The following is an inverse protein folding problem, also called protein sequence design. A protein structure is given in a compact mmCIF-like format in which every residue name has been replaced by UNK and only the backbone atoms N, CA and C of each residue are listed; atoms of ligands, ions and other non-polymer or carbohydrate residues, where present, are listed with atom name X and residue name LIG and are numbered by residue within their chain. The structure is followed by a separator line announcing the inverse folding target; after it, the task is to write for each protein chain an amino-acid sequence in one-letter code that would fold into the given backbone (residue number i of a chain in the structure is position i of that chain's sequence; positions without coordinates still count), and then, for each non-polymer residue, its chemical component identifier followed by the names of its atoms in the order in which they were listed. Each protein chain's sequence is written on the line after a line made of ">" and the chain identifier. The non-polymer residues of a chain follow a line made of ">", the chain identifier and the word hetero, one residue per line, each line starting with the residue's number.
data_IF_180608531155
#
_entry.id   IF_180608531155
#
_cell.length_a   1.000
_cell.length_b   1.000
_cell.length_c   1.000
_cell.angle_alpha   90.00
_cell.angle_beta   90.00
_cell.angle_gamma   90.00
#
_symmetry.space_group_name_H-M   'P 1'
#
loop_
_entity.id
_entity.type
_entity.pdbx_description
1 polymer ?
#
# COMPACT_ATOMS: atom_id res chain seq x y z
N UNK A 1 4.34 28.55 34.43
CA UNK A 1 5.10 27.75 33.79
C UNK A 1 3.54 27.17 33.73
N UNK A 2 3.53 26.69 32.21
CA UNK A 2 2.06 26.37 31.41
C UNK A 2 2.65 24.90 30.83
N UNK A 3 1.14 24.55 31.44
CA UNK A 3 0.99 23.39 30.39
C UNK A 3 0.39 22.61 29.10
N UNK A 4 0.37 22.62 28.20
CA UNK A 4 -0.86 22.06 27.52
C UNK A 4 -0.83 20.55 27.46
N UNK A 5 -1.89 20.03 27.38
CA UNK A 5 -2.86 18.72 27.10
C UNK A 5 -2.97 18.45 25.98
N UNK A 6 -3.03 18.01 24.83
CA UNK A 6 -2.81 18.00 23.16
C UNK A 6 -3.03 16.75 23.29
N UNK A 7 -4.38 16.26 22.02
CA UNK A 7 -4.46 15.28 21.60
C UNK A 7 -3.28 14.47 20.63
N UNK A 8 -2.92 12.99 21.25
CA UNK A 8 -2.31 12.38 19.92
C UNK A 8 -2.64 12.20 18.57
N UNK A 9 -2.20 12.69 17.21
CA UNK A 9 -3.03 12.01 16.58
C UNK A 9 -2.91 10.62 15.62
N UNK A 10 -1.96 9.65 16.71
CA UNK A 10 -1.96 8.19 16.61
C UNK A 10 -2.52 7.98 16.44
N UNK A 11 -3.62 6.88 15.23
CA UNK A 11 -4.19 6.41 15.28
C UNK A 11 -3.82 4.34 16.01
N UNK A 12 -5.12 3.93 16.14
CA UNK A 12 -5.02 2.08 16.67
C UNK A 12 -3.92 1.46 15.57
N UNK A 13 -2.78 0.71 16.14
CA UNK A 13 -2.27 0.20 15.10
C UNK A 13 -2.76 -0.65 14.55
N UNK A 14 -2.41 -1.01 13.06
CA UNK A 14 -2.89 -1.80 12.12
C UNK A 14 -3.13 -3.19 12.39
N UNK A 15 -4.50 -3.88 12.55
CA UNK A 15 -4.48 -5.12 13.30
C UNK A 15 -3.70 -6.16 11.99
N UNK A 16 -2.82 -6.53 12.40
CA UNK A 16 -2.42 -7.84 11.19
C UNK A 16 -2.87 -9.02 11.06
N UNK A 17 -4.40 -8.80 10.69
CA UNK A 17 -5.62 -9.76 10.96
C UNK A 17 -5.51 -10.76 9.68
N UNK A 18 -4.39 -10.87 8.56
CA UNK A 18 -4.35 -11.54 7.28
C UNK A 18 -2.22 -12.36 7.35
N UNK A 19 -1.54 -13.09 6.88
CA UNK A 19 -0.74 -13.92 6.82
C UNK A 19 -0.50 -13.36 5.32
N UNK A 20 0.59 -13.31 5.00
CA UNK A 20 1.21 -13.26 3.46
C UNK A 20 0.71 -15.03 2.61
N UNK A 21 0.53 -14.91 1.50
CA UNK A 21 0.50 -16.35 0.62
C UNK A 21 1.78 -17.02 0.80
N UNK A 22 1.68 -18.17 0.84
CA UNK A 22 2.73 -19.24 0.59
C UNK A 22 3.44 -18.68 -0.38
N UNK A 23 4.75 -18.49 -0.71
CA UNK A 23 5.62 -18.37 -2.35
C UNK A 23 5.58 -20.10 -2.84
N UNK A 24 5.71 -19.61 -4.54
CA UNK A 24 5.49 -20.77 -4.87
C UNK A 24 6.88 -21.81 -4.68
N UNK A 25 7.04 -22.89 -4.98
CA UNK A 25 7.93 -23.57 -5.22
C UNK A 25 8.64 -22.99 -6.65
N UNK A 26 8.39 -23.01 -7.41
CA UNK A 26 8.64 -22.99 -8.86
C UNK A 26 7.40 -22.44 -9.63
N UNK A 27 8.12 -21.65 -10.98
CA UNK A 27 6.81 -21.41 -11.56
C UNK A 27 6.33 -22.67 -13.19
N UNK A 28 6.95 -23.69 -12.69
CA UNK A 28 6.85 -24.75 -13.90
C UNK A 28 5.24 -25.72 -13.43
N UNK A 29 4.54 -25.56 -14.60
CA UNK A 29 3.06 -25.70 -14.31
C UNK A 29 2.41 -25.32 -13.72
N UNK A 30 2.52 -23.46 -13.05
CA UNK A 30 2.34 -22.64 -12.67
C UNK A 30 1.33 -21.78 -13.74
N UNK A 31 -0.20 -21.44 -13.09
CA UNK A 31 -0.92 -20.13 -13.90
C UNK A 31 -0.46 -19.01 -13.01
N UNK A 32 -0.40 -18.30 -14.17
CA UNK A 32 -0.07 -16.47 -13.45
C UNK A 32 -1.21 -15.79 -14.15
N UNK A 33 -1.80 -15.41 -13.22
CA UNK A 33 -2.82 -13.82 -13.36
C UNK A 33 -2.15 -12.38 -13.88
N UNK A 34 -2.32 -11.75 -14.56
CA UNK A 34 -2.27 -10.39 -15.14
C UNK A 34 -3.20 -9.38 -14.38
N UNK A 35 -3.00 -8.58 -13.57
CA UNK A 35 -3.93 -7.72 -12.95
C UNK A 35 -3.26 -5.95 -13.44
N UNK A 36 -3.94 -5.52 -14.35
CA UNK A 36 -3.96 -4.13 -15.29
C UNK A 36 -5.11 -3.33 -14.19
N UNK A 37 -4.06 -2.13 -13.86
CA UNK A 37 -5.42 -0.82 -13.99
C UNK A 37 -5.36 -0.24 -15.33
N UNK A 38 -4.74 -0.51 -16.25
CA UNK A 38 -5.33 0.00 -17.77
C UNK A 38 -4.18 1.26 -18.07
N UNK A 39 -3.23 1.51 -17.06
CA UNK A 39 -2.08 2.01 -17.42
C UNK A 39 -1.22 1.81 -17.72
N UNK A 40 0.03 2.78 -17.72
CA UNK A 40 1.74 2.84 -18.20
C UNK A 40 2.08 1.63 -18.47
N UNK A 41 1.69 1.17 -19.94
CA UNK A 41 2.43 0.44 -20.76
C UNK A 41 2.12 -1.20 -20.74
N UNK A 42 1.35 -1.40 -20.09
CA UNK A 42 1.05 -2.70 -19.03
C UNK A 42 1.08 -3.73 -20.23
N UNK A 43 -0.11 -3.33 -21.82
CA UNK A 43 -0.18 -3.78 -22.80
C UNK A 43 1.32 -4.05 -23.53
N UNK A 44 2.70 -3.70 -22.95
CA UNK A 44 3.74 -3.96 -23.69
C UNK A 44 4.54 -4.33 -22.24
N UNK A 45 4.57 -4.51 -21.69
CA UNK A 45 5.13 -5.25 -20.26
C UNK A 45 4.93 -6.59 -19.90
N UNK A 46 3.46 -6.84 -20.40
CA UNK A 46 2.56 -8.12 -19.56
C UNK A 46 3.41 -8.94 -20.85
N UNK A 47 3.27 -8.96 -22.19
CA UNK A 47 3.62 -9.84 -23.18
C UNK A 47 5.32 -9.56 -23.15
N UNK A 48 5.95 -9.06 -22.69
CA UNK A 48 7.46 -9.11 -22.27
C UNK A 48 7.83 -10.11 -21.26
N UNK A 49 7.20 -9.88 -20.09
CA UNK A 49 7.30 -10.51 -18.80
C UNK A 49 6.91 -12.06 -19.34
N UNK A 50 5.56 -12.39 -20.10
CA UNK A 50 5.24 -13.65 -20.51
C UNK A 50 6.57 -14.40 -21.24
N UNK A 51 6.90 -13.81 -22.36
CA UNK A 51 7.88 -14.09 -23.29
C UNK A 51 9.38 -15.17 -22.34
N UNK A 52 10.15 -13.70 -21.63
CA UNK A 52 10.62 -14.25 -20.27
C UNK A 52 10.49 -14.93 -19.51
N UNK A 53 9.34 -15.34 -19.50
CA UNK A 53 9.11 -16.24 -17.86
C UNK A 53 8.63 -17.96 -19.20
N UNK A 54 8.53 -17.53 -19.94
CA UNK A 54 8.16 -19.00 -20.67
C UNK A 54 9.72 -19.61 -21.54
N UNK A 55 10.41 -18.31 -21.83
CA UNK A 55 12.51 -18.82 -22.00
C UNK A 55 12.13 -19.96 -20.84
N UNK A 56 12.49 -19.28 -19.43
CA UNK A 56 13.12 -19.82 -17.84
C UNK A 56 12.30 -20.93 -17.81
N UNK A 57 10.36 -21.12 -18.06
CA UNK A 57 9.78 -21.96 -17.01
C UNK A 57 8.59 -22.04 -18.25
N UNK A 58 9.05 -23.38 -19.31
CA UNK A 58 8.57 -23.73 -20.38
C UNK A 58 6.93 -24.05 -20.26
N UNK A 59 6.36 -24.78 -18.78
CA UNK A 59 5.63 -24.83 -18.28
C UNK A 59 4.62 -24.41 -17.73
N UNK A 60 5.14 -22.91 -17.20
CA UNK A 60 4.13 -21.70 -17.31
C UNK A 60 3.28 -21.31 -18.01
N UNK A 61 1.81 -21.21 -17.39
CA UNK A 61 0.70 -20.52 -18.56
C UNK A 61 0.29 -19.39 -17.90
N UNK A 62 -0.39 -18.81 -18.30
CA UNK A 62 -1.21 -17.55 -17.62
C UNK A 62 -2.62 -16.93 -18.41
N UNK A 63 -3.17 -16.08 -17.48
CA UNK A 63 -4.27 -15.95 -17.48
C UNK A 63 -4.09 -14.28 -17.97
N UNK A 64 -4.37 -13.61 -18.86
CA UNK A 64 -4.01 -12.25 -19.64
C UNK A 64 -4.72 -11.57 -19.13
N UNK A 65 -4.27 -9.95 -18.82
CA UNK A 65 -4.95 -9.05 -18.23
C UNK A 65 -6.40 -8.92 -19.51
N UNK A 66 -6.38 -9.56 -20.68
CA UNK A 66 -7.35 -9.39 -21.23
C UNK A 66 -8.85 -10.45 -20.74
N UNK A 67 -8.49 -11.22 -20.06
CA UNK A 67 -9.59 -12.38 -19.40
C UNK A 67 -9.57 -12.25 -18.53
N UNK A 68 -9.27 -11.62 -17.33
CA UNK A 68 -9.15 -10.81 -16.36
C UNK A 68 -10.01 -9.41 -15.85
N UNK A 69 -10.53 -8.81 -15.07
CA UNK A 69 -10.79 -7.39 -14.92
C UNK A 69 -9.84 -6.73 -15.33
N UNK A 70 -9.95 -5.72 -16.01
CA UNK A 70 -8.90 -4.81 -16.27
C UNK A 70 -9.39 -3.03 -16.45
N UNK A 71 -8.95 -2.20 -16.05
CA UNK A 71 -8.73 -0.81 -15.30
C UNK A 71 -8.90 -0.27 -13.88
N UNK A 72 -8.78 0.62 -13.35
CA UNK A 72 -8.78 1.15 -11.76
C UNK A 72 -10.07 0.14 -11.07
N UNK A 73 -10.90 1.06 -11.71
CA UNK A 73 -12.38 0.56 -11.12
C UNK A 73 -12.62 -1.02 -11.43
N UNK A 74 -12.52 -1.81 -11.94
CA UNK A 74 -12.53 -3.04 -12.86
C UNK A 74 -11.72 -4.06 -11.78
N UNK A 75 -10.56 -3.80 -11.28
CA UNK A 75 -9.89 -4.53 -10.18
C UNK A 75 -10.06 -3.82 -8.55
N UNK A 76 -10.22 -2.87 -8.65
CA UNK A 76 -10.65 -2.36 -7.06
C UNK A 76 -11.74 -2.75 -6.66
N UNK A 77 -12.09 -4.21 -6.87
CA UNK A 77 -13.57 -4.82 -6.50
C UNK A 77 -13.37 -5.57 -5.44
N UNK A 78 -14.19 -5.97 -4.33
CA UNK A 78 -13.83 -6.60 -3.15
C UNK A 78 -13.51 -8.45 -3.88
N UNK A 79 -14.52 -8.48 -4.66
CA UNK A 79 -14.55 -10.49 -5.39
C UNK A 79 -13.05 -10.01 -6.30
N UNK A 80 -12.26 -9.74 -6.02
CA UNK A 80 -11.13 -9.75 -7.48
C UNK A 80 -10.34 -11.04 -6.74
N UNK A 81 -10.15 -11.50 -5.85
CA UNK A 81 -9.63 -12.37 -5.53
C UNK A 81 -10.19 -13.97 -5.96
N UNK A 82 -11.71 -13.89 -5.48
CA UNK A 82 -12.47 -14.76 -6.24
C UNK A 82 -12.19 -15.42 -7.78
N UNK A 83 -12.36 -14.07 -8.48
CA UNK A 83 -12.17 -13.71 -9.88
C UNK A 83 -10.69 -14.44 -10.11
N UNK A 84 -9.76 -14.34 -9.79
CA UNK A 84 -8.56 -14.79 -10.37
C UNK A 84 -8.38 -16.30 -9.51
N UNK A 85 -9.23 -16.36 -8.53
CA UNK A 85 -8.91 -17.97 -7.81
C UNK A 85 -9.78 -18.98 -8.84
N UNK A 86 -10.85 -18.08 -9.33
CA UNK A 86 -11.82 -18.69 -10.49
C UNK A 86 -11.14 -19.31 -11.86
N UNK A 87 -9.90 -18.39 -11.87
CA UNK A 87 -9.70 -18.76 -13.05
C UNK A 87 -8.21 -19.61 -13.03
N UNK A 88 -8.03 -20.33 -11.66
CA UNK A 88 -7.00 -21.35 -12.06
C UNK A 88 -5.71 -20.67 -11.20
N UNK A 89 -5.68 -19.66 -11.08
CA UNK A 89 -4.51 -18.81 -11.02
C UNK A 89 -3.34 -19.41 -9.63
N UNK A 90 -2.14 -19.87 -10.28
CA UNK A 90 -1.61 -20.22 -8.74
C UNK A 90 -1.08 -18.97 -7.90
N UNK A 91 -1.04 -17.87 -9.08
CA UNK A 91 0.13 -16.70 -8.43
C UNK A 91 -0.79 -15.34 -9.46
N UNK A 92 -0.11 -14.46 -9.38
CA UNK A 92 -0.52 -12.59 -9.70
C UNK A 92 0.49 -12.03 -9.75
N UNK A 93 0.57 -11.23 -10.96
CA UNK A 93 1.24 -9.98 -11.32
C UNK A 93 0.79 -8.74 -11.50
N UNK A 94 1.13 -7.62 -11.03
CA UNK A 94 0.14 -6.86 -10.98
C UNK A 94 0.67 -4.98 -11.68
N UNK A 95 0.67 -4.59 -12.47
CA UNK A 95 1.34 -2.91 -12.96
C UNK A 95 0.86 -3.25 -14.09
N UNK A 96 2.35 -2.42 -14.82
CA UNK A 96 2.92 -1.31 -13.98
C UNK A 96 2.57 -0.20 -13.41
N UNK A 97 2.39 -0.01 -12.46
CA UNK A 97 1.82 0.81 -11.51
C UNK A 97 2.92 2.63 -11.66
N UNK A 98 2.32 3.10 -12.13
CA UNK A 98 3.77 4.67 -12.42
C UNK A 98 3.08 6.18 -11.99
N UNK A 99 1.69 5.49 -10.86
CA UNK A 99 1.50 6.77 -10.16
C UNK A 99 0.98 6.30 -8.77
N UNK A 100 0.71 7.02 -7.60
CA UNK A 100 0.47 6.50 -6.32
C UNK A 100 -1.27 6.05 -6.57
N UNK A 101 -1.64 6.60 -7.08
CA UNK A 101 -3.51 6.16 -7.40
C UNK A 101 -3.34 4.89 -7.97
N UNK A 102 -2.58 4.50 -8.55
CA UNK A 102 -2.32 3.28 -9.29
C UNK A 102 -1.69 2.43 -8.57
N UNK A 103 -0.55 2.31 -8.16
CA UNK A 103 0.06 1.46 -6.74
C UNK A 103 -0.83 1.35 -5.90
N UNK A 104 -1.83 2.31 -5.31
CA UNK A 104 -2.93 2.16 -4.25
C UNK A 104 -3.82 1.05 -4.88
N UNK A 105 -4.25 1.17 -6.28
CA UNK A 105 -5.22 0.67 -6.74
C UNK A 105 -5.11 -0.77 -6.99
N UNK A 106 -3.31 -1.45 -8.04
CA UNK A 106 -3.14 -2.51 -7.84
C UNK A 106 -2.61 -3.06 -6.38
N UNK A 107 -2.56 -2.37 -5.45
CA UNK A 107 -1.89 -3.08 -4.23
C UNK A 107 -2.66 -3.41 -3.21
N UNK A 108 -4.52 -2.63 -3.56
CA UNK A 108 -5.57 -3.87 -2.93
C UNK A 108 -5.83 -4.65 -3.23
N UNK A 109 -6.48 -4.83 -4.70
CA UNK A 109 -6.48 -5.85 -5.76
C UNK A 109 -4.83 -7.09 -5.32
N UNK A 110 -3.81 -6.78 -5.12
CA UNK A 110 -3.24 -7.91 -4.96
C UNK A 110 -3.38 -8.60 -3.57
N UNK A 111 -3.46 -7.49 -2.58
CA UNK A 111 -3.76 -7.69 -1.28
C UNK A 111 -5.16 -8.56 -1.05
N UNK A 112 -6.19 -8.57 -1.73
CA UNK A 112 -7.64 -9.33 -1.94
C UNK A 112 -7.09 -10.58 -2.35
N UNK A 113 -5.99 -10.50 -3.45
CA UNK A 113 -5.53 -12.04 -4.08
C UNK A 113 -4.82 -12.79 -3.09
N UNK A 114 -3.78 -12.06 -2.27
CA UNK A 114 -3.17 -12.82 -1.27
C UNK A 114 -4.30 -13.52 0.00
N UNK A 115 -5.35 -12.99 0.17
CA UNK A 115 -6.42 -12.99 0.98
C UNK A 115 -6.74 -14.33 0.89
N UNK A 116 -6.48 -14.72 -0.89
CA UNK A 116 -7.18 -16.47 -1.13
C UNK A 116 -5.88 -17.51 -0.79
N UNK A 117 -4.98 -16.89 -0.50
CA UNK A 117 -3.88 -18.03 -0.49
C UNK A 117 -3.19 -17.45 -1.73
N UNK A 118 -3.17 -17.04 -2.57
CA UNK A 118 -2.49 -17.00 -3.98
C UNK A 118 -1.36 -15.89 -4.11
N UNK A 119 -0.06 -16.04 -3.90
CA UNK A 119 0.87 -14.98 -4.11
C UNK A 119 1.14 -14.25 -4.99
N UNK A 120 1.17 -12.98 -4.58
CA UNK A 120 1.28 -11.71 -5.65
C UNK A 120 2.68 -11.08 -5.90
N UNK A 121 2.91 -10.48 -6.90
CA UNK A 121 3.98 -9.54 -7.12
C UNK A 121 3.54 -8.13 -8.30
N UNK A 122 4.03 -7.15 -7.42
CA UNK A 122 3.37 -5.97 -8.03
C UNK A 122 4.93 -5.09 -8.28
N UNK A 123 4.78 -4.67 -10.01
CA UNK A 123 5.84 -4.12 -10.75
C UNK A 123 5.32 -2.50 -10.60
N UNK A 124 6.39 -1.47 -9.83
CA UNK A 124 5.88 -0.35 -9.68
C UNK A 124 7.06 0.62 -9.77
N UNK A 125 6.88 1.60 -10.26
CA UNK A 125 7.37 2.79 -10.21
C UNK A 125 8.46 3.47 -9.29
N UNK A 126 9.55 3.83 -9.42
CA UNK A 126 10.32 4.51 -8.35
C UNK A 126 9.66 5.72 -7.67
N UNK A 127 9.73 5.12 -6.34
CA UNK A 127 8.76 6.05 -5.28
C UNK A 127 7.20 5.92 -5.27
N UNK A 128 6.70 4.73 -5.27
CA UNK A 128 5.32 4.23 -5.02
C UNK A 128 5.22 3.48 -4.48
N UNK A 129 6.69 2.41 -3.93
CA UNK A 129 6.52 0.67 -3.04
C UNK A 129 6.08 0.96 -1.73
N UNK A 130 6.22 2.09 -0.90
CA UNK A 130 5.59 2.72 0.27
C UNK A 130 3.95 2.92 0.00
N UNK A 131 3.28 2.65 -0.77
CA UNK A 131 2.06 2.73 -1.43
C UNK A 131 1.44 1.56 -1.75
N UNK A 132 1.98 1.01 -2.30
CA UNK A 132 1.61 -0.47 -2.48
C UNK A 132 1.60 -0.74 -0.74
N UNK A 133 2.58 -1.02 0.05
CA UNK A 133 2.71 -1.60 1.19
C UNK A 133 1.45 -1.14 2.49
N UNK A 134 1.16 0.15 1.81
CA UNK A 134 0.46 0.74 2.91
C UNK A 134 -0.92 0.07 2.06
N UNK A 135 -1.12 -0.20 1.05
CA UNK A 135 -2.18 -0.76 0.21
C UNK A 135 -2.75 -2.36 1.20
N UNK A 136 -1.44 -2.93 1.29
CA UNK A 136 -1.17 -4.25 2.12
C UNK A 136 -1.81 -4.12 3.65
N UNK A 137 -1.28 -3.43 3.85
CA UNK A 137 -1.98 -2.80 5.60
C UNK A 137 -3.11 -2.02 5.65
N UNK A 138 -3.72 -1.31 4.84
CA UNK A 138 -4.96 -1.12 5.18
C UNK A 138 -5.90 -1.93 4.74
N UNK A 139 -5.21 -3.02 4.13
CA UNK A 139 -6.13 -5.01 3.86
C UNK A 139 -5.27 -5.39 5.40
N UNK A 140 -4.92 -5.58 6.11
CA UNK A 140 -4.69 -5.93 7.45
C UNK A 140 -3.60 -7.20 7.17
N UNK A 141 -3.22 -6.80 5.96
CA UNK A 141 -1.33 -7.72 6.40
C UNK A 141 -0.81 -6.94 6.99
N UNK A 142 0.41 -7.29 7.30
CA UNK A 142 2.27 -6.25 7.63
C UNK A 142 2.31 -5.50 6.91
N UNK A 143 3.03 -4.26 6.97
CA UNK A 143 3.58 -3.55 6.21
C UNK A 143 4.59 -3.85 5.03
N UNK A 144 3.79 -4.59 4.30
CA UNK A 144 4.76 -5.20 3.30
C UNK A 144 4.60 -5.68 2.24
N UNK A 145 5.07 -5.71 1.01
CA UNK A 145 4.52 -5.88 -0.27
C UNK A 145 5.34 -6.46 -1.04
N UNK A 146 5.12 -7.84 -1.21
CA UNK A 146 6.31 -8.21 -2.78
C UNK A 146 6.05 -7.32 -3.99
N UNK A 147 6.88 -6.61 -3.97
CA UNK A 147 6.95 -5.63 -4.88
C UNK A 147 8.59 -5.14 -5.53
N UNK A 148 8.76 -4.96 -7.07
CA UNK A 148 10.04 -4.25 -7.36
C UNK A 148 9.79 -3.00 -8.15
N UNK A 149 10.77 -1.98 -7.79
CA UNK A 149 10.44 -0.21 -8.12
C UNK A 149 11.56 -0.27 -9.54
N UNK A 150 10.88 0.05 -10.76
CA UNK A 150 11.75 0.14 -12.13
C UNK A 150 11.39 1.31 -11.73
N UNK A 151 12.82 2.36 -13.06
CA UNK A 151 12.63 3.60 -13.45
C UNK A 151 11.25 4.06 -13.90
N UNK A 152 11.00 5.36 -13.77
CA UNK A 152 9.32 5.65 -13.97
C UNK A 152 9.47 5.74 -15.60
N UNK A 153 11.06 6.02 -16.47
CA UNK A 153 10.89 6.14 -17.89
C UNK A 153 11.07 4.51 -18.64
N UNK A 154 11.22 3.69 -17.33
CA UNK A 154 10.77 2.12 -18.27
C UNK A 154 9.63 1.86 -18.75
N UNK A 155 8.76 2.74 -18.51
CA UNK A 155 7.02 2.52 -18.90
C UNK A 155 6.55 3.78 -19.40
N UNK A 156 7.32 4.52 -20.16
CA UNK A 156 7.03 5.87 -20.71
C UNK A 156 6.68 5.19 -22.88
N UNK A 157 5.77 5.54 -23.28
CA UNK A 157 5.87 5.88 -24.94
C UNK A 157 6.92 5.81 -25.38
N UNK A 158 7.34 4.83 -26.02
CA UNK A 158 8.25 4.59 -26.87
C UNK A 158 9.57 4.07 -26.19
N UNK A 159 9.69 3.72 -24.93
CA UNK A 159 10.95 3.37 -23.94
C UNK A 159 11.29 1.88 -24.27
N UNK A 160 12.61 2.01 -24.35
CA UNK A 160 12.86 0.32 -24.00
C UNK A 160 12.44 -0.43 -22.86
N UNK A 161 12.46 -1.81 -22.49
CA UNK A 161 12.00 -1.95 -21.53
C UNK A 161 13.30 -3.57 -21.00
N UNK A 162 14.49 -3.20 -21.62
CA UNK A 162 15.40 -3.81 -20.87
C UNK A 162 15.63 -3.63 -19.48
N UNK A 163 15.56 -2.63 -19.00
CA UNK A 163 15.48 -2.53 -17.74
C UNK A 163 13.87 -3.20 -16.74
N UNK A 164 13.46 -3.85 -17.58
CA UNK A 164 12.38 -4.79 -17.13
C UNK A 164 12.88 -6.40 -17.03
N UNK A 165 13.37 -6.47 -18.48
CA UNK A 165 14.08 -7.55 -19.04
C UNK A 165 15.43 -8.12 -18.29
N UNK A 166 16.19 -7.45 -18.23
CA UNK A 166 17.30 -7.14 -17.26
C UNK A 166 16.95 -7.44 -15.91
N UNK A 167 15.57 -7.57 -15.41
CA UNK A 167 15.47 -7.63 -13.46
C UNK A 167 14.12 -8.40 -13.76
N UNK A 168 14.20 -9.32 -14.82
CA UNK A 168 13.04 -10.55 -14.67
C UNK A 168 13.12 -11.26 -13.36
N UNK A 169 14.20 -11.63 -12.90
CA UNK A 169 14.81 -12.50 -12.29
C UNK A 169 13.40 -11.71 -10.59
N UNK A 170 13.75 -10.70 -10.43
CA UNK A 170 12.58 -9.87 -9.21
C UNK A 170 11.30 -10.33 -9.38
N UNK A 171 10.51 -10.84 -10.44
CA UNK A 171 9.68 -11.34 -10.41
C UNK A 171 9.45 -12.34 -10.01
N UNK A 172 10.29 -13.48 -10.84
CA UNK A 172 10.89 -14.75 -10.01
C UNK A 172 10.75 -14.66 -8.41
N UNK A 173 11.73 -13.84 -7.98
CA UNK A 173 11.82 -14.28 -6.28
C UNK A 173 10.61 -13.81 -5.42
N UNK A 174 10.33 -12.39 -6.19
CA UNK A 174 8.65 -12.02 -5.55
C UNK A 174 7.79 -13.55 -5.37
N UNK A 175 7.80 -14.20 -6.21
CA UNK A 175 6.78 -14.85 -6.53
C UNK A 175 7.04 -16.55 -5.74
N UNK A 176 8.49 -16.84 -5.34
CA UNK A 176 9.07 -18.18 -4.98
C UNK A 176 9.66 -17.87 -3.86
N UNK A 177 10.88 -16.97 -3.51
CA UNK A 177 11.38 -16.85 -2.64
C UNK A 177 11.67 -15.28 -1.40
N UNK A 178 10.10 -14.37 -1.99
CA UNK A 178 10.04 -13.28 -1.33
C UNK A 178 9.38 -13.42 0.34
N UNK A 179 9.66 -13.48 1.06
CA UNK A 179 9.22 -13.10 2.77
C UNK A 179 9.07 -11.71 3.39
N UNK A 180 8.09 -11.69 3.89
CA UNK A 180 7.62 -10.73 4.22
C UNK A 180 8.88 -10.47 6.00
N UNK A 181 9.26 -9.18 6.17
CA UNK A 181 10.14 -8.33 6.98
C UNK A 181 9.30 -8.93 8.02
N UNK A 182 10.18 -9.71 9.49
CA UNK A 182 9.33 -9.96 10.57
C UNK A 182 9.42 -8.59 11.01
N UNK A 183 8.26 -7.86 10.95
CA UNK A 183 7.48 -6.54 11.54
C UNK A 183 7.46 -6.45 13.03
N UNK A 184 8.28 -5.89 14.10
CA UNK A 184 7.78 -5.51 15.38
C UNK A 184 6.74 -4.18 15.35
N UNK A 185 5.77 -4.25 15.27
CA UNK A 185 4.60 -3.46 15.91
C UNK A 185 5.09 -2.20 16.83
N UNK A 186 5.70 -1.02 16.13
CA UNK A 186 5.78 0.20 16.61
C UNK A 186 4.30 0.51 17.33
N UNK A 187 3.98 -0.11 18.38
CA UNK A 187 2.70 0.41 19.39
C UNK A 187 3.24 2.09 19.61
N UNK A 188 1.73 2.72 19.02
CA UNK A 188 1.41 4.43 19.33
C UNK A 188 0.95 4.24 20.82
N UNK A 189 0.71 5.26 21.52
CA UNK A 189 -0.04 5.12 22.48
C UNK A 189 -0.90 6.27 22.22
N UNK A 190 -2.14 6.28 22.50
CA UNK A 190 -3.84 6.98 22.41
C UNK A 190 -3.82 8.18 23.55
N UNK A 191 -3.17 8.46 24.49
CA UNK A 191 -2.90 9.07 25.48
C UNK A 191 -2.34 10.48 24.79
N UNK A 192 -3.30 11.38 25.36
CA UNK A 192 -2.70 12.81 25.40
C UNK A 192 -1.41 12.88 25.63
N UNK A 193 -1.03 13.78 24.93
CA UNK A 193 0.61 14.65 25.30
C UNK A 193 0.75 15.05 26.41
N UNK A 194 1.66 16.13 27.21
CA UNK A 194 1.73 16.94 28.25
C UNK A 194 2.80 17.36 27.67
N UNK A 195 2.82 18.95 27.44
CA UNK A 195 3.86 20.04 26.83
C UNK A 195 3.98 20.57 27.76
N UNK A 196 4.95 21.49 28.47
CA UNK A 196 5.26 22.20 29.31
C UNK A 196 5.87 23.27 28.73
N UNK A 197 5.81 24.54 29.40
CA UNK A 197 7.04 25.80 28.31
C UNK A 197 6.89 27.00 30.24
N UNK A 198 7.64 27.81 29.65
CA UNK A 198 7.30 28.70 30.83
C UNK A 198 6.55 29.86 30.79
N UNK A 199 5.92 30.16 29.98
CA UNK A 199 4.35 30.82 29.29
C UNK A 199 3.52 29.65 27.94
N UNK A 200 2.66 30.30 27.53
CA UNK A 200 1.83 29.68 26.74
C UNK A 200 2.70 29.74 25.44
N UNK A 201 3.13 30.92 24.56
CA UNK A 201 3.80 31.30 23.84
C UNK A 201 5.07 29.88 23.89
N UNK A 202 6.04 29.57 24.58
CA UNK A 202 7.05 28.63 24.45
C UNK A 202 6.07 26.88 24.39
N UNK A 203 5.49 26.99 25.35
CA UNK A 203 4.82 25.56 25.28
C UNK A 203 3.96 25.32 24.09
N UNK A 204 3.38 26.30 23.15
CA UNK A 204 2.87 26.25 21.89
C UNK A 204 3.82 25.75 21.22
N UNK A 205 4.97 27.02 21.10
CA UNK A 205 5.67 26.39 20.23
C UNK A 205 6.97 24.49 20.56
N UNK A 206 6.80 24.36 21.33
CA UNK A 206 7.34 23.06 21.84
C UNK A 206 5.71 21.80 21.33
N UNK A 207 4.80 22.36 21.42
CA UNK A 207 3.56 21.55 20.85
C UNK A 207 4.30 21.33 19.15
N UNK A 208 3.98 22.40 18.82
CA UNK A 208 4.46 22.69 16.58
C UNK A 208 5.94 21.85 16.89
N UNK A 209 7.29 21.97 17.55
CA UNK A 209 8.38 21.28 17.32
C UNK A 209 7.65 19.54 17.95
N UNK A 210 7.41 19.34 18.46
CA UNK A 210 6.71 17.79 19.30
C UNK A 210 6.24 17.44 17.48
N UNK A 211 4.89 18.06 17.31
CA UNK A 211 4.08 17.90 15.84
C UNK A 211 4.97 17.63 14.62
N UNK A 212 5.82 18.34 14.53
CA UNK A 212 6.97 18.35 13.39
C UNK A 212 7.86 17.07 13.45
N UNK A 213 7.98 17.47 14.60
CA UNK A 213 9.25 15.99 14.79
C UNK A 213 8.72 14.55 14.54
N UNK A 214 7.32 14.48 14.70
CA UNK A 214 6.51 13.46 14.46
C UNK A 214 5.78 13.37 13.32
N UNK A 215 5.65 14.14 12.40
CA UNK A 215 5.21 14.17 11.17
C UNK A 215 3.58 13.84 11.64
N UNK A 216 3.25 15.04 12.58
CA UNK A 216 1.50 15.12 12.58
C UNK A 216 1.02 16.22 12.15
N UNK A 217 1.38 16.48 11.33
CA UNK A 217 1.53 17.91 10.26
C UNK A 217 1.47 18.26 8.87
N UNK A 218 0.88 19.21 8.60
CA UNK A 218 1.68 19.74 6.93
C UNK A 218 2.92 20.26 6.74
N UNK A 219 3.26 20.88 7.74
CA UNK A 219 4.26 21.67 8.25
C UNK A 219 4.01 22.79 8.56
N UNK A 220 2.81 23.31 8.70
CA UNK A 220 2.20 24.76 9.22
C UNK A 220 2.28 24.77 10.57
N UNK A 221 2.42 26.16 10.91
CA UNK A 221 1.96 26.21 12.82
C UNK A 221 0.32 25.80 12.63
N UNK A 222 0.57 24.39 14.18
CA UNK A 222 -0.43 23.90 14.37
C UNK A 222 -1.20 25.08 15.51
N UNK A 223 -2.43 25.06 15.80
CA UNK A 223 -3.11 25.70 17.10
C UNK A 223 -3.17 24.47 17.93
N UNK A 224 -2.47 24.71 19.25
CA UNK A 224 -2.51 23.29 20.07
C UNK A 224 -3.71 22.82 19.85
N UNK A 225 -3.93 21.07 19.81
CA UNK A 225 -5.46 20.55 19.84
C UNK A 225 -5.92 20.16 20.99
N UNK A 226 -6.12 20.85 21.67
CA UNK A 226 -6.29 20.77 23.52
C UNK A 226 -8.03 20.37 23.16
N UNK A 227 -8.31 19.41 24.86
CA UNK A 227 -9.74 19.28 24.92
C UNK A 227 -10.80 20.11 24.51
N UNK A 228 -10.56 21.19 25.00
CA UNK A 228 -11.21 22.36 25.22
C UNK A 228 -11.35 22.98 23.47
N UNK A 229 -10.32 23.01 22.70
CA UNK A 229 -10.11 23.76 21.57
C UNK A 229 -10.73 22.77 20.74
N UNK A 230 -11.08 21.21 20.77
CA UNK A 230 -11.10 20.45 19.99
C UNK A 230 -13.05 20.00 20.22
N UNK A 231 -13.45 20.40 21.71
CA UNK A 231 -15.16 20.58 22.23
C UNK A 231 -15.66 21.41 20.97
N UNK A 232 -14.59 22.70 21.17
CA UNK A 232 -15.16 24.11 20.54
C UNK A 232 -15.48 23.88 19.16
N UNK A 233 -14.69 23.22 18.58
CA UNK A 233 -14.39 22.65 17.15
C UNK A 233 -16.23 21.81 17.13
N UNK A 234 -16.12 20.70 17.95
CA UNK A 234 -16.92 19.84 17.70
C UNK A 234 -18.46 20.24 17.82
N UNK A 235 -18.53 21.72 18.87
CA UNK A 235 -20.12 22.09 18.69
C UNK A 235 -20.49 22.53 17.49
N UNK A 236 -19.36 22.24 16.21
CA UNK A 236 -20.32 22.97 14.48
C UNK A 236 -20.54 21.69 14.42
N UNK A 237 -21.01 20.70 15.06
CA UNK A 237 -21.74 19.19 14.30
C UNK A 237 -22.71 18.87 15.34
N UNK A 238 -23.89 18.58 14.66
CA UNK A 238 -25.01 18.23 15.34
C UNK A 238 -25.30 16.43 15.90
N UNK A 239 -24.05 15.99 15.56
CA UNK A 239 -23.54 14.52 15.39
C UNK A 239 -23.28 14.37 17.42
N UNK A 240 -23.09 13.29 17.67
CA UNK A 240 -22.60 13.11 18.90
C UNK A 240 -21.06 13.16 18.91
N UNK A 241 -20.31 13.46 19.98
CA UNK A 241 -18.96 13.66 20.06
C UNK A 241 -17.96 12.06 19.67
N UNK A 242 -18.92 10.82 19.79
CA UNK A 242 -18.08 9.80 19.58
C UNK A 242 -19.02 8.93 18.04
N UNK A 243 -19.30 9.62 17.08
CA UNK A 243 -19.89 9.28 16.19
C UNK A 243 -18.77 8.42 15.08
N UNK A 244 -19.34 7.00 14.68
CA UNK A 244 -18.53 6.27 13.90
C UNK A 244 -18.56 7.33 12.36
N UNK A 245 -17.49 7.97 11.77
CA UNK A 245 -17.94 8.61 10.65
C UNK A 245 -17.56 7.85 9.46
N UNK A 246 -16.66 6.49 9.35
CA UNK A 246 -16.00 5.76 8.30
C UNK A 246 -14.68 5.19 8.81
N UNK A 247 -14.08 4.23 8.46
CA UNK A 247 -12.73 3.62 8.36
C UNK A 247 -12.02 4.53 7.38
N UNK A 248 -10.85 5.13 8.32
CA UNK A 248 -9.69 5.70 7.19
C UNK A 248 -8.47 4.87 7.04
N UNK A 249 -8.15 4.43 5.82
CA UNK A 249 -7.40 3.73 5.66
C UNK A 249 -5.56 4.00 6.29
N UNK A 250 -5.40 2.90 7.22
CA UNK A 250 -3.89 3.61 7.68
C UNK A 250 -3.02 4.47 6.41
N UNK A 251 -2.42 5.35 6.84
CA UNK A 251 -1.84 6.89 5.80
C UNK A 251 -2.24 6.98 4.36
N UNK A 252 -3.82 6.98 4.64
CA UNK A 252 -5.00 7.40 3.54
C UNK A 252 -5.11 9.38 3.64
N UNK A 253 -3.90 9.70 4.70
CA UNK A 253 -4.41 11.56 4.89
C UNK A 253 -3.04 11.46 6.07
N UNK A 254 -2.34 11.83 5.97
CA UNK A 254 -0.94 11.71 6.81
C UNK A 254 -0.61 12.08 8.23
N UNK A 255 -0.44 11.78 9.16
CA UNK A 255 0.13 11.52 10.17
C UNK A 255 1.81 10.69 10.30
#
# INVERSE_FOLDING_TARGET
>A
MVTLKVFNPCGLPPRHEFAHAPRLADLNGKTIGEISSGFWQYDRAFPLIRQLLKERFPGVTFVPYTDLPNGSHAIDVDNIGEVVAAMGCDAAIGGPSGSGSNAMTVGRSLARIEKKGIPTFSIITTGHAGVAKTAFLGMGFSEAASCYEFPARTFLPGSDLADLAGNIDKVVDGLTTWKPPANGAAGCSLDMVAVSGRDYREASDRVNSLFLTNNWGDGLPLLPPTEERVEWVLCGTGLPRNTNIGKVLTRGGLA
#
